data_IF_444994447126
#
_entry.id   IF_444994447126
#
_cell.length_a   1.000
_cell.length_b   1.000
_cell.length_c   1.000
_cell.angle_alpha   90.00
_cell.angle_beta   90.00
_cell.angle_gamma   90.00
#
_symmetry.space_group_name_H-M   'P 1'
#
loop_
_entity.id
_entity.type
_entity.pdbx_description
1 polymer ?
#
# COMPACT_ATOMS: atom_id res chain seq x y z
N UNK A 1 -21.81 -32.92 25.94
CA UNK A 1 -21.84 -31.61 25.23
C UNK A 1 -21.97 -30.62 25.25
N UNK A 2 -21.02 -29.75 24.36
CA UNK A 2 -19.93 -28.63 24.79
C UNK A 2 -18.75 -28.78 23.93
N UNK A 3 -19.14 -27.77 22.51
CA UNK A 3 -18.94 -26.37 22.21
C UNK A 3 -18.69 -25.81 20.99
N UNK A 4 -19.55 -24.75 20.45
CA UNK A 4 -19.05 -23.55 19.72
C UNK A 4 -18.35 -23.94 18.37
N UNK A 5 -19.49 -24.04 17.29
CA UNK A 5 -19.15 -23.40 16.07
C UNK A 5 -18.77 -21.78 16.25
N UNK A 6 -17.67 -21.16 15.87
CA UNK A 6 -18.59 -20.67 14.56
C UNK A 6 -16.94 -19.85 13.33
N UNK A 7 -17.23 -20.11 12.42
CA UNK A 7 -16.84 -19.29 11.42
C UNK A 7 -14.83 -19.01 11.10
N UNK A 8 -14.85 -19.42 10.32
CA UNK A 8 -13.54 -19.39 9.49
C UNK A 8 -13.76 -17.60 9.33
N UNK A 9 -13.35 -16.54 9.62
CA UNK A 9 -12.52 -15.58 9.96
C UNK A 9 -11.13 -15.86 9.40
N UNK A 10 -11.32 -15.38 7.89
CA UNK A 10 -9.70 -15.29 7.08
C UNK A 10 -9.37 -13.93 8.03
N UNK A 11 -8.83 -14.41 8.66
CA UNK A 11 -7.59 -13.44 9.38
C UNK A 11 -7.10 -12.67 8.80
N UNK A 12 -6.86 -11.97 7.60
CA UNK A 12 -6.42 -11.20 7.20
C UNK A 12 -5.62 -10.04 7.77
N UNK A 13 -4.78 -10.71 8.41
CA UNK A 13 -3.45 -10.02 9.27
C UNK A 13 -2.70 -9.48 8.24
N UNK A 14 -2.85 -8.10 8.28
CA UNK A 14 -1.75 -7.12 7.44
C UNK A 14 -0.52 -7.18 7.58
N UNK A 15 0.33 -7.73 6.51
CA UNK A 15 1.68 -8.19 6.66
C UNK A 15 2.54 -7.13 7.35
N UNK A 16 3.66 -7.29 8.06
CA UNK A 16 4.39 -6.30 8.65
C UNK A 16 5.05 -5.20 8.23
N UNK A 17 5.56 -4.48 8.56
CA UNK A 17 5.53 -3.01 8.45
C UNK A 17 6.60 -2.98 7.63
N UNK A 18 7.66 -3.50 7.79
CA UNK A 18 9.19 -3.71 7.14
C UNK A 18 9.20 -4.65 5.61
N UNK A 19 7.81 -5.37 6.30
CA UNK A 19 8.01 -6.08 4.63
C UNK A 19 7.30 -5.22 3.64
N UNK A 20 5.89 -4.66 3.87
CA UNK A 20 5.54 -3.18 3.20
C UNK A 20 6.14 -2.42 2.53
N UNK A 21 7.10 -1.92 3.59
CA UNK A 21 7.89 -1.34 3.51
C UNK A 21 9.45 -1.42 2.32
N UNK A 22 9.74 -2.57 2.15
CA UNK A 22 10.76 -3.32 1.49
C UNK A 22 10.29 -3.58 0.00
N UNK A 23 8.58 -3.84 0.06
CA UNK A 23 7.55 -4.03 -1.24
C UNK A 23 8.13 -2.78 -1.96
N UNK A 24 7.79 -1.68 -1.08
CA UNK A 24 7.59 0.00 -1.76
C UNK A 24 8.97 -0.01 -2.08
N UNK A 25 9.82 -0.12 -1.36
CA UNK A 25 11.13 0.14 -1.82
C UNK A 25 12.00 0.20 -3.47
N UNK A 26 10.95 -1.21 -3.42
CA UNK A 26 11.43 -2.52 -4.32
C UNK A 26 10.19 -1.44 -5.69
N UNK A 27 9.10 -1.56 -5.68
CA UNK A 27 8.49 -1.08 -6.95
C UNK A 27 8.66 0.13 -7.33
N UNK A 28 9.05 0.90 -6.44
CA UNK A 28 9.34 2.55 -6.90
C UNK A 28 11.16 2.67 -7.15
N UNK A 29 11.52 1.69 -6.58
CA UNK A 29 13.30 1.77 -7.79
C UNK A 29 13.24 0.73 -9.06
N UNK A 30 12.04 -0.58 -9.21
CA UNK A 30 11.75 -0.80 -10.47
C UNK A 30 10.58 0.23 -11.74
N UNK A 31 9.57 1.09 -10.94
CA UNK A 31 9.24 1.97 -11.71
C UNK A 31 10.15 3.42 -12.02
N UNK A 32 11.18 3.44 -11.58
CA UNK A 32 12.06 4.36 -12.02
C UNK A 32 13.14 4.05 -13.36
N UNK A 33 13.57 2.41 -13.40
CA UNK A 33 14.11 2.16 -14.37
C UNK A 33 12.88 2.01 -15.62
N UNK A 34 11.45 1.88 -15.37
CA UNK A 34 10.59 0.72 -16.59
C UNK A 34 9.30 1.50 -16.05
N UNK A 35 8.81 2.72 -16.21
CA UNK A 35 7.73 3.27 -15.66
C UNK A 35 6.49 2.97 -16.34
N UNK A 36 5.37 2.04 -15.72
CA UNK A 36 4.57 1.60 -16.11
C UNK A 36 3.00 1.80 -15.49
N UNK A 37 2.16 2.14 -15.51
CA UNK A 37 0.83 2.22 -15.08
C UNK A 37 0.62 0.88 -14.02
N UNK A 38 0.60 -0.07 -14.28
CA UNK A 38 0.45 -1.08 -13.15
C UNK A 38 1.46 -1.13 -11.99
N UNK A 39 2.81 -0.43 -12.27
CA UNK A 39 3.48 -0.58 -10.84
C UNK A 39 3.30 1.01 -9.77
N UNK A 40 2.76 2.06 -10.62
CA UNK A 40 2.05 3.05 -9.72
C UNK A 40 0.63 2.64 -8.96
N UNK A 41 0.17 1.30 -9.45
CA UNK A 41 -0.99 1.29 -8.62
C UNK A 41 -0.98 0.28 -7.35
N UNK A 42 0.32 -0.58 -7.73
CA UNK A 42 0.69 -1.44 -7.09
C UNK A 42 1.44 -0.33 -5.93
N UNK A 43 1.98 0.63 -6.31
CA UNK A 43 2.79 1.68 -5.03
C UNK A 43 1.84 1.98 -4.24
N UNK A 44 0.82 2.46 -4.80
CA UNK A 44 -0.66 2.88 -4.04
C UNK A 44 -1.03 2.38 -3.16
N UNK A 45 -1.23 1.02 -3.51
CA UNK A 45 -1.53 -0.13 -2.88
C UNK A 45 -1.17 -0.58 -1.56
N UNK A 46 0.26 -0.51 -1.91
CA UNK A 46 0.94 -0.90 -0.39
C UNK A 46 1.19 0.49 0.10
N UNK A 47 0.84 1.49 -0.23
CA UNK A 47 1.37 2.61 0.66
C UNK A 47 0.14 2.29 1.75
N UNK A 48 -1.40 2.40 1.07
CA UNK A 48 -2.38 2.07 1.43
C UNK A 48 -2.79 1.06 2.59
N UNK A 49 -1.84 -0.28 2.12
CA UNK A 49 -1.74 -0.96 3.48
C UNK A 49 -0.68 -0.74 4.64
N UNK A 50 0.24 0.13 4.31
CA UNK A 50 1.03 0.89 5.05
C UNK A 50 0.83 1.39 6.14
N UNK A 51 -0.34 2.78 5.44
CA UNK A 51 -1.57 3.49 6.22
C UNK A 51 -2.50 2.89 6.72
N UNK A 52 -3.02 1.52 7.07
CA UNK A 52 -3.96 0.94 7.44
C UNK A 52 -2.88 0.10 8.51
N UNK A 53 -2.24 -0.48 8.72
CA UNK A 53 -1.35 -0.84 9.67
C UNK A 53 -1.61 -0.19 11.28
N UNK A 54 -2.02 -0.88 12.15
CA UNK A 54 -1.69 -0.44 13.35
C UNK A 54 -0.48 -0.05 13.97
N UNK A 55 0.47 -0.60 13.56
CA UNK A 55 1.79 0.06 13.92
C UNK A 55 2.07 1.48 13.65
N UNK A 56 1.25 1.96 12.26
CA UNK A 56 1.20 3.29 11.80
C UNK A 56 0.38 4.74 13.13
N UNK A 57 -0.48 3.82 13.96
CA UNK A 57 -1.46 5.09 14.41
C UNK A 57 -0.60 5.79 15.39
N UNK A 58 0.29 5.13 15.90
CA UNK A 58 1.03 5.92 17.08
C UNK A 58 2.21 6.55 16.66
N UNK A 59 2.38 6.99 15.18
CA UNK A 59 3.33 7.86 14.76
C UNK A 59 2.72 8.36 13.39
N UNK A 60 2.26 9.78 14.07
CA UNK A 60 1.51 11.04 13.34
C UNK A 60 2.27 11.12 12.05
N UNK A 61 4.01 11.66 12.94
CA UNK A 61 4.56 12.38 11.52
C UNK A 61 5.09 11.54 10.29
N UNK A 62 5.12 10.20 10.79
CA UNK A 62 5.66 9.31 10.01
C UNK A 62 4.24 8.90 8.85
N UNK A 63 3.18 8.81 9.54
CA UNK A 63 1.60 8.52 9.00
C UNK A 63 1.26 10.00 7.61
N UNK A 64 1.59 11.09 8.00
CA UNK A 64 1.63 12.52 7.39
C UNK A 64 2.45 12.36 6.21
N UNK A 65 3.82 11.61 6.23
CA UNK A 65 4.68 11.72 5.18
C UNK A 65 4.11 10.48 4.36
N UNK A 66 4.06 9.30 4.81
CA UNK A 66 3.38 8.02 3.75
C UNK A 66 1.81 9.04 3.09
N UNK A 67 1.05 9.32 3.51
CA UNK A 67 0.03 10.19 3.08
C UNK A 67 0.13 10.91 1.52
N UNK A 68 1.25 12.12 1.79
CA UNK A 68 1.73 12.83 1.29
C UNK A 68 2.28 11.82 -0.06
N UNK A 69 3.47 10.99 0.44
CA UNK A 69 3.48 9.99 -0.83
C UNK A 69 2.34 8.99 -1.72
N UNK A 70 1.05 8.87 -0.75
CA UNK A 70 0.45 7.96 -1.45
C UNK A 70 -0.74 9.18 -2.59
N UNK A 71 -0.89 10.37 -1.85
CA UNK A 71 -1.54 11.37 -2.60
C UNK A 71 -0.44 11.64 -4.10
N UNK A 72 0.58 12.09 -4.21
CA UNK A 72 1.58 11.46 -4.98
C UNK A 72 1.29 10.40 -6.02
N UNK A 73 1.42 9.27 -5.51
CA UNK A 73 1.31 8.38 -6.69
C UNK A 73 -0.13 8.05 -6.92
N UNK A 74 -0.51 8.38 -6.34
CA UNK A 74 -2.66 8.24 -6.85
C UNK A 74 -2.05 8.74 -8.27
N UNK A 75 -1.61 10.32 -8.31
CA UNK A 75 -1.74 11.41 -9.48
C UNK A 75 -1.02 10.64 -10.52
N UNK A 76 0.18 10.35 -10.59
CA UNK A 76 1.03 9.55 -11.32
C UNK A 76 0.56 8.20 -12.00
N UNK A 77 -0.51 7.51 -11.08
CA UNK A 77 -1.24 6.14 -11.44
C UNK A 77 -2.50 7.19 -12.42
N UNK A 78 -3.08 7.94 -12.08
CA UNK A 78 -4.16 8.88 -12.94
C UNK A 78 -3.37 9.36 -14.41
N UNK A 79 -2.26 10.01 -13.99
CA UNK A 79 -1.57 10.51 -15.23
C UNK A 79 -1.47 9.26 -16.48
N UNK A 80 -1.17 8.17 -15.63
CA UNK A 80 -0.62 7.09 -16.73
C UNK A 80 -1.49 6.07 -17.13
N UNK A 81 -2.99 6.42 -16.62
CA UNK A 81 -4.50 5.90 -17.62
C UNK A 81 -4.53 6.87 -18.60
N UNK A 82 -4.01 7.83 -18.74
CA UNK A 82 -4.94 9.26 -20.10
C UNK A 82 -4.75 8.48 -21.04
N UNK A 83 -5.78 8.04 -22.07
CA UNK A 83 -5.20 7.70 -23.46
C UNK A 83 -5.02 8.80 -24.51
N UNK A 84 -4.48 8.76 -25.11
CA UNK A 84 -3.40 10.05 -25.67
C UNK A 84 -5.01 10.51 -26.81
N UNK A 85 -4.82 11.93 -27.01
CA UNK A 85 -6.63 12.08 -27.61
C UNK A 85 -6.06 11.75 -29.32
#
# INVERSE_FOLDING_TARGET
MKTTHPDDACDETLPDTALIQTALCYLTTRYTVRPCSGLAHMIVHHLQMLLAHPDMAGLPEREKIHRKLLQHWRHVADEHWRPSP
#
